data_IF_715046700957
#
_entry.id   IF_715046700957
#
_cell.length_a   1.000
_cell.length_b   1.000
_cell.length_c   1.000
_cell.angle_alpha   90.00
_cell.angle_beta   90.00
_cell.angle_gamma   90.00
#
_symmetry.space_group_name_H-M   'P 1'
#
loop_
_entity.id
_entity.type
_entity.pdbx_description
1 polymer ?
#
# COMPACT_ATOMS: atom_id res chain seq x y z
N UNK A 1 21.81 21.86 -2.78
CA UNK A 1 20.20 22.04 -3.39
C UNK A 1 19.64 20.85 -3.41
N UNK A 2 20.24 20.06 -4.26
CA UNK A 2 19.43 18.49 -4.12
C UNK A 2 19.56 17.71 -2.32
N UNK A 3 20.60 17.77 -2.22
CA UNK A 3 20.48 17.32 -0.76
C UNK A 3 19.51 17.79 0.23
N UNK A 4 19.27 19.18 0.29
CA UNK A 4 18.40 19.56 0.67
C UNK A 4 16.82 19.14 0.88
N UNK A 5 16.73 19.19 -0.61
CA UNK A 5 15.29 18.95 -0.95
C UNK A 5 15.31 16.86 -0.55
N UNK A 6 16.32 16.59 -1.08
CA UNK A 6 16.35 14.98 -0.36
C UNK A 6 15.97 14.61 1.23
N UNK A 7 16.35 15.31 2.24
CA UNK A 7 16.21 15.24 3.35
C UNK A 7 14.72 16.04 3.95
N UNK A 8 14.57 17.18 3.09
CA UNK A 8 13.07 17.70 3.55
C UNK A 8 11.77 16.51 3.18
N UNK A 9 12.09 15.92 2.16
CA UNK A 9 10.66 15.07 0.98
C UNK A 9 11.36 13.81 2.18
N UNK A 10 12.41 13.35 2.55
CA UNK A 10 12.48 12.26 3.65
C UNK A 10 11.60 12.43 5.06
N UNK A 11 11.57 13.93 5.52
CA UNK A 11 11.65 14.28 6.85
C UNK A 11 9.79 14.35 6.45
N UNK A 12 9.13 14.63 5.63
CA UNK A 12 7.90 15.01 4.93
C UNK A 12 7.15 13.75 5.25
N UNK A 13 8.09 12.64 4.37
CA UNK A 13 7.48 11.07 4.25
C UNK A 13 7.43 10.85 5.71
N UNK A 14 8.41 10.75 6.91
CA UNK A 14 8.19 10.29 7.81
C UNK A 14 6.97 10.81 8.77
N UNK A 15 6.95 12.50 8.75
CA UNK A 15 6.08 12.67 9.23
C UNK A 15 4.26 12.44 8.87
N UNK A 16 4.29 12.76 7.54
CA UNK A 16 2.80 11.56 6.92
C UNK A 16 2.77 10.37 7.07
N UNK A 17 3.84 9.29 7.51
CA UNK A 17 3.83 7.76 8.01
C UNK A 17 3.15 7.92 9.08
N UNK A 18 3.89 8.94 10.54
CA UNK A 18 3.63 8.83 11.45
C UNK A 18 2.16 9.02 11.07
N UNK A 19 1.33 10.17 10.95
CA UNK A 19 0.29 10.81 11.18
C UNK A 19 -0.71 9.78 11.04
N UNK A 20 -0.46 9.26 9.84
CA UNK A 20 -1.22 8.21 9.25
C UNK A 20 -1.35 6.73 10.14
N UNK A 21 -0.54 6.95 10.55
CA UNK A 21 0.18 5.57 11.85
C UNK A 21 -1.11 5.52 13.03
N UNK A 22 -1.09 7.37 13.22
CA UNK A 22 -1.77 7.08 14.56
C UNK A 22 -3.45 7.48 14.71
N UNK A 23 -3.58 7.65 13.03
CA UNK A 23 -5.02 7.74 13.19
C UNK A 23 -5.75 6.28 12.21
N UNK A 24 -4.49 5.59 12.33
CA UNK A 24 -5.27 4.18 11.75
C UNK A 24 -5.45 3.37 12.77
N UNK A 25 -6.61 2.38 12.69
CA UNK A 25 -6.75 1.27 13.62
C UNK A 25 -5.91 0.36 14.04
N UNK A 26 -6.49 -0.79 14.80
CA UNK A 26 -5.47 -1.95 15.17
C UNK A 26 -5.18 -2.71 13.73
N UNK A 27 -6.04 -3.08 13.14
CA UNK A 27 -6.26 -3.91 11.72
C UNK A 27 -5.69 -3.47 10.70
N UNK A 28 -5.80 -2.24 10.49
CA UNK A 28 -4.69 -1.63 9.58
C UNK A 28 -3.31 -1.65 10.33
N UNK A 29 -2.93 -1.01 11.11
CA UNK A 29 -1.67 -1.18 11.68
C UNK A 29 -1.11 -2.32 11.74
N UNK A 30 -1.94 -3.38 11.50
CA UNK A 30 -0.86 -4.90 11.68
C UNK A 30 -1.23 -5.20 10.02
N UNK A 31 -1.85 -4.94 9.73
CA UNK A 31 -1.71 -5.39 7.76
C UNK A 31 -0.60 -4.73 7.37
N UNK A 32 -0.44 -3.09 7.99
CA UNK A 32 0.95 -2.57 7.22
C UNK A 32 2.57 -3.01 7.40
N UNK A 33 2.10 -3.16 8.75
CA UNK A 33 3.52 -4.09 9.94
C UNK A 33 4.01 -5.74 9.25
N UNK A 34 2.86 -6.13 8.55
CA UNK A 34 3.04 -7.31 8.04
C UNK A 34 3.33 -7.51 6.27
N UNK A 35 2.94 -6.42 5.81
CA UNK A 35 3.59 -5.81 4.31
C UNK A 35 5.15 -5.19 4.61
N UNK A 36 5.39 -4.64 5.70
CA UNK A 36 6.39 -4.06 5.29
C UNK A 36 7.56 -5.24 6.09
N UNK A 37 7.11 -6.44 6.64
CA UNK A 37 8.16 -7.41 6.94
C UNK A 37 8.87 -8.14 5.66
N UNK A 38 7.73 -8.06 4.30
CA UNK A 38 8.16 -8.65 3.19
C UNK A 38 9.32 -7.77 2.41
N UNK A 39 9.00 -6.30 2.58
CA UNK A 39 9.81 -5.54 2.06
C UNK A 39 10.00 -4.52 2.66
N UNK A 40 11.05 -4.32 3.56
CA UNK A 40 11.25 -3.14 4.12
C UNK A 40 12.23 -1.79 3.61
N UNK A 41 11.19 -0.95 3.31
CA UNK A 41 11.93 0.39 2.87
C UNK A 41 10.79 1.74 3.29
N UNK A 42 11.30 2.89 4.00
CA UNK A 42 10.51 3.97 4.28
C UNK A 42 9.17 4.23 3.12
N UNK A 43 9.64 4.46 2.00
CA UNK A 43 8.92 4.29 0.79
C UNK A 43 7.53 3.12 0.72
N UNK A 44 8.24 2.40 0.94
CA UNK A 44 7.29 1.06 0.75
C UNK A 44 6.41 1.26 1.48
N UNK A 45 6.48 1.94 3.06
CA UNK A 45 5.65 1.72 4.12
C UNK A 45 4.21 3.56 4.03
N UNK A 46 5.09 4.31 3.06
CA UNK A 46 4.59 5.77 2.72
C UNK A 46 3.36 5.18 1.89
N UNK A 47 3.97 4.35 0.79
CA UNK A 47 2.75 3.52 -0.84
C UNK A 47 1.73 2.76 0.39
N UNK A 48 2.41 2.21 0.99
CA UNK A 48 1.10 1.47 1.55
C UNK A 48 -0.36 2.32 2.63
N UNK A 49 0.56 2.92 2.89
CA UNK A 49 -0.58 4.24 3.96
C UNK A 49 -1.15 5.22 3.11
N UNK A 50 -0.88 5.21 2.26
CA UNK A 50 -1.52 5.98 1.01
C UNK A 50 -2.57 5.58 0.02
N UNK A 51 -2.16 4.27 -0.04
CA UNK A 51 -3.13 3.11 -0.76
C UNK A 51 -4.02 2.48 0.37
N UNK A 52 -3.80 2.64 1.40
CA UNK A 52 -5.15 3.18 2.75
C UNK A 52 -5.69 3.84 2.21
N UNK A 53 -5.09 4.71 2.67
CA UNK A 53 -6.73 6.01 2.20
C UNK A 53 -7.13 5.86 1.15
N UNK A 54 -6.87 5.53 0.34
CA UNK A 54 -7.76 5.55 -1.44
C UNK A 54 -8.86 4.41 -1.23
N UNK A 55 -8.04 3.59 -0.81
CA UNK A 55 -9.38 2.13 -0.89
C UNK A 55 -10.25 2.80 0.64
N UNK A 56 -9.83 3.31 1.58
CA UNK A 56 -11.27 3.90 2.59
C UNK A 56 -12.27 4.97 1.89
N UNK A 57 -11.53 5.55 0.95
CA UNK A 57 -12.43 6.76 0.17
C UNK A 57 -13.07 5.51 -1.10
N UNK A 58 -12.96 4.62 -1.67
CA UNK A 58 -13.36 3.67 -2.48
C UNK A 58 -14.72 3.00 -1.49
N UNK A 59 -14.70 2.41 -0.34
CA UNK A 59 -15.17 1.34 0.22
C UNK A 59 -16.08 2.59 0.82
N UNK A 60 -15.85 3.37 1.37
CA UNK A 60 -16.74 4.70 1.59
C UNK A 60 -17.81 5.10 1.02
N UNK A 61 -17.47 5.46 -0.43
CA UNK A 61 -18.76 5.99 -1.61
C UNK A 61 -18.97 4.45 -2.06
N UNK A 62 -19.02 3.56 -1.67
CA UNK A 62 -19.32 2.27 -2.16
C UNK A 62 -19.55 2.13 -3.63
N UNK A 63 -17.92 2.30 -4.44
CA UNK A 63 -17.64 1.94 -5.68
C UNK A 63 -17.02 0.70 -5.54
N UNK A 64 -17.93 -0.18 -6.65
CA UNK A 64 -17.76 -1.83 -7.05
C UNK A 64 -16.71 -1.50 -7.91
N UNK A 65 -15.93 -2.62 -7.68
CA UNK A 65 -15.15 -3.22 -8.99
C UNK A 65 -13.94 -3.85 -8.78
N UNK A 66 -12.87 -4.51 -9.14
CA UNK A 66 -11.88 -5.13 -9.04
C UNK A 66 -10.33 -4.18 -9.40
N UNK A 67 -9.03 -5.02 -8.07
CA UNK A 67 -8.41 -4.29 -8.39
C UNK A 67 -7.05 -4.85 -9.36
N UNK A 68 -6.57 -3.99 -10.22
CA UNK A 68 -5.25 -4.44 -11.05
C UNK A 68 -4.36 -3.79 -11.23
N UNK A 69 -3.13 -4.68 -10.88
CA UNK A 69 -1.60 -4.43 -10.74
C UNK A 69 -1.18 -4.83 -11.69
N UNK A 70 -0.16 -3.83 -12.39
CA UNK A 70 0.73 -3.78 -13.73
C UNK A 70 2.32 -3.66 -12.69
N UNK A 71 2.92 -4.97 -13.31
CA UNK A 71 4.43 -4.63 -12.91
C UNK A 71 3.92 -5.12 -11.37
N UNK A 72 4.22 -6.83 -11.06
CA UNK A 72 3.84 -7.19 -9.08
C UNK A 72 5.10 -7.14 -8.54
N UNK A 73 6.42 -7.33 -9.35
CA UNK A 73 7.44 -7.56 -9.17
C UNK A 73 7.40 -9.00 -7.87
N UNK A 74 7.73 -8.16 -6.89
CA UNK A 74 7.05 -9.25 -4.79
C UNK A 74 6.07 -9.59 -4.68
N UNK A 75 4.74 -9.21 -4.97
CA UNK A 75 3.47 -9.41 -4.82
C UNK A 75 3.37 -8.67 -3.46
N UNK A 76 4.13 -7.63 -3.18
CA UNK A 76 3.61 -6.98 -1.60
C UNK A 76 2.36 -6.21 -1.63
N UNK A 77 2.35 -5.41 -2.78
CA UNK A 77 0.61 -4.72 -2.99
C UNK A 77 -0.63 -6.18 -3.06
N UNK A 78 -0.45 -6.50 -3.56
CA UNK A 78 -1.20 -7.65 -4.07
C UNK A 78 -1.91 -8.40 -2.29
N UNK A 79 -0.99 -8.92 -1.45
CA UNK A 79 -0.68 -9.32 0.02
C UNK A 79 -1.87 -8.45 0.02
N UNK A 80 -1.17 -7.02 0.05
CA UNK A 80 -1.48 -5.47 1.38
C UNK A 80 -3.22 -5.65 0.63
N UNK A 81 -3.67 -5.59 -0.42
CA UNK A 81 -5.13 -5.08 -1.02
C UNK A 81 -5.75 -6.58 -0.65
N UNK A 82 -5.14 -7.77 -0.77
CA UNK A 82 -6.00 -8.89 -0.28
C UNK A 82 -6.43 -9.08 1.39
N UNK A 83 -5.45 -8.62 1.91
CA UNK A 83 -5.79 -8.26 3.23
C UNK A 83 -6.90 -7.70 3.42
N UNK A 84 -6.59 -6.22 2.69
CA UNK A 84 -8.08 -5.38 3.12
C UNK A 84 -9.16 -5.24 2.74
N UNK A 85 -9.65 -6.42 1.75
CA UNK A 85 -10.46 -6.97 1.06
C UNK A 85 -10.84 -7.81 2.16
N UNK A 86 -10.48 -9.00 3.01
CA UNK A 86 -10.57 -9.72 3.71
C UNK A 86 -10.63 -8.40 5.45
N UNK A 87 -10.73 -7.80 6.00
CA UNK A 87 -10.65 -7.02 6.85
C UNK A 87 -11.85 -6.25 6.94
N UNK A 88 -12.21 -5.79 5.62
CA UNK A 88 -13.22 -4.88 5.29
C UNK A 88 -14.50 -5.77 4.54
N UNK A 89 -14.53 -6.85 4.65
CA UNK A 89 -15.49 -8.09 4.17
C UNK A 89 -15.94 -7.77 2.71
N UNK A 90 -15.49 -7.22 1.93
CA UNK A 90 -15.95 -6.67 0.60
C UNK A 90 -15.97 -8.15 -0.34
N UNK A 91 -17.05 -8.26 -0.51
CA UNK A 91 -17.85 -8.89 -1.15
C UNK A 91 -17.55 -8.85 -3.27
N UNK A 92 -17.35 -10.00 -3.59
CA UNK A 92 -17.06 -10.29 -4.94
C UNK A 92 -16.18 -9.09 -5.95
N UNK A 93 -14.66 -8.72 -5.06
CA UNK A 93 -13.68 -7.88 -5.51
C UNK A 93 -12.79 -9.14 -5.57
N UNK A 94 -11.90 -8.72 -7.06
CA UNK A 94 -11.31 -9.90 -7.44
C UNK A 94 -9.66 -8.81 -7.63
N UNK A 95 -8.55 -9.66 -7.46
CA UNK A 95 -7.43 -9.06 -7.94
C UNK A 95 -6.91 -9.17 -9.57
N UNK A 96 -6.69 -8.51 -9.72
CA UNK A 96 -5.83 -9.06 -11.16
C UNK A 96 -4.05 -8.40 -11.29
N UNK A 97 -3.43 -9.90 -11.11
CA UNK A 97 -1.74 -8.70 -11.13
C UNK A 97 -1.22 -9.73 -12.58
N UNK A 98 -0.69 -8.25 -13.45
CA UNK A 98 -0.15 -8.58 -14.83
C UNK A 98 1.34 -8.11 -14.42
N UNK A 99 2.14 -9.35 -14.96
CA UNK A 99 3.62 -9.06 -15.19
C UNK A 99 4.03 -10.54 -15.98
N UNK A 100 5.12 -10.37 -16.72
CA UNK A 100 6.52 -11.15 -17.55
C UNK A 100 6.68 -12.29 -16.45
N UNK A 101 6.55 -12.15 -15.26
CA UNK A 101 6.77 -13.23 -14.04
C UNK A 101 7.89 -13.79 -14.66
N UNK A 102 9.32 -12.83 -15.34
CA UNK A 102 10.51 -13.55 -15.80
C UNK A 102 11.77 -12.93 -15.06
N UNK A 103 11.07 -11.42 -14.22
CA UNK A 103 11.90 -10.69 -13.71
C UNK A 103 11.85 -9.50 -14.53
N UNK A 104 13.06 -8.24 -14.20
CA UNK A 104 13.36 -7.68 -15.06
C UNK A 104 14.69 -8.15 -16.06
N UNK A 105 14.01 -7.18 -17.14
CA UNK A 105 14.77 -7.90 -18.38
C UNK A 105 16.80 -6.81 -17.99
N UNK A 106 17.44 -7.96 -18.60
CA UNK A 106 18.42 -7.27 -18.23
C UNK A 106 19.10 -6.18 -19.62
#
# INVERSE_FOLDING_TARGET
>A
MFYIKSKLSQLLIIIYVFFYRIKANTAERKIVDICKKLQFSTTTEFHLWHFLSIFKKIDNKKIMGDFIECGVWKGIYLVFFQKLIECYNIEDCKIYAFDTYEGMPE
#
